data_IF_244305230580
#
_entry.id   IF_244305230580
#
_cell.length_a   1.000
_cell.length_b   1.000
_cell.length_c   1.000
_cell.angle_alpha   90.00
_cell.angle_beta   90.00
_cell.angle_gamma   90.00
#
_symmetry.space_group_name_H-M   'P 1'
#
loop_
_entity.id
_entity.type
_entity.pdbx_description
1 polymer ?
#
# COMPACT_ATOMS: atom_id res chain seq x y z
N UNK A 1 4.03 -53.03 -13.84
CA UNK A 1 3.46 -52.33 -12.78
C UNK A 1 3.91 -50.43 -13.10
N UNK A 2 2.84 -49.90 -13.53
CA UNK A 2 3.77 -48.66 -13.73
C UNK A 2 3.09 -48.05 -12.50
N UNK A 3 3.93 -47.10 -11.75
CA UNK A 3 3.41 -46.26 -10.32
C UNK A 3 3.00 -44.91 -11.28
N UNK A 4 2.15 -44.38 -11.73
CA UNK A 4 1.90 -42.79 -11.84
C UNK A 4 1.49 -42.14 -10.22
N UNK A 5 2.76 -41.40 -10.43
CA UNK A 5 3.05 -40.36 -9.28
C UNK A 5 1.58 -39.89 -9.34
N UNK A 6 0.43 -39.46 -8.38
CA UNK A 6 -0.08 -37.94 -8.25
C UNK A 6 -0.02 -37.55 -7.85
N UNK A 7 0.73 -36.06 -9.01
CA UNK A 7 1.11 -35.07 -8.76
C UNK A 7 0.00 -34.32 -7.78
N UNK A 8 0.12 -33.32 -6.64
CA UNK A 8 -0.60 -33.00 -5.49
C UNK A 8 -0.35 -31.25 -6.28
N UNK A 9 -1.46 -31.45 -7.01
CA UNK A 9 -1.77 -29.88 -7.67
C UNK A 9 -2.22 -29.01 -6.40
N UNK A 10 -0.78 -28.31 -5.76
CA UNK A 10 -0.62 -27.25 -4.91
C UNK A 10 -2.09 -25.98 -5.75
N UNK A 11 -3.34 -26.07 -4.98
CA UNK A 11 -4.05 -25.03 -5.33
C UNK A 11 -3.69 -23.73 -5.06
N UNK A 12 -3.20 -22.78 -5.95
CA UNK A 12 -2.62 -21.48 -5.64
C UNK A 12 -4.07 -20.45 -5.32
N UNK A 13 -3.92 -20.49 -3.68
CA UNK A 13 -5.36 -19.06 -3.64
C UNK A 13 -5.30 -18.36 -4.45
N UNK A 14 -6.43 -17.75 -5.10
CA UNK A 14 -6.95 -16.95 -5.73
C UNK A 14 -6.33 -15.71 -5.52
N UNK A 15 -5.90 -14.29 -6.14
CA UNK A 15 -5.53 -13.58 -5.44
C UNK A 15 -6.80 -12.38 -5.33
N UNK A 16 -6.51 -12.12 -4.06
CA UNK A 16 -7.54 -11.33 -3.52
C UNK A 16 -7.19 -9.42 -3.03
N UNK A 17 -8.37 -8.49 -4.18
CA UNK A 17 -7.94 -7.24 -3.90
C UNK A 17 -8.14 -6.68 -2.69
N UNK A 18 -7.60 -5.93 -1.68
CA UNK A 18 -8.26 -5.17 -0.73
C UNK A 18 -9.20 -3.76 -1.28
N UNK A 19 -9.97 -3.95 -0.83
CA UNK A 19 -11.61 -2.90 -0.69
C UNK A 19 -11.54 -2.37 0.36
N UNK A 20 -11.50 -2.34 1.48
CA UNK A 20 -10.93 -1.11 2.23
C UNK A 20 -10.13 -1.23 3.06
N UNK A 21 -9.77 0.28 3.85
CA UNK A 21 -9.01 0.34 4.85
C UNK A 21 -9.87 0.68 6.09
N UNK A 22 -9.94 -0.15 6.99
CA UNK A 22 -10.76 0.81 8.13
C UNK A 22 -9.91 1.36 9.32
N UNK A 23 -9.69 3.03 9.28
CA UNK A 23 -8.95 3.41 10.48
C UNK A 23 -9.79 3.90 11.42
N UNK A 24 -10.36 2.92 12.58
CA UNK A 24 -11.36 3.04 13.73
C UNK A 24 -10.85 3.93 14.68
N UNK A 25 -9.85 3.30 15.03
CA UNK A 25 -8.78 4.16 16.08
C UNK A 25 -7.23 4.39 15.75
N UNK A 26 -6.63 5.20 14.86
CA UNK A 26 -5.61 5.06 14.41
C UNK A 26 -4.55 6.68 14.14
N UNK A 27 -3.94 6.94 15.12
CA UNK A 27 -3.10 8.42 14.90
C UNK A 27 -4.37 8.97 14.89
N UNK A 28 -4.41 10.10 14.19
CA UNK A 28 -5.24 11.58 13.89
C UNK A 28 -7.11 11.18 13.60
N UNK A 29 -7.31 9.61 13.11
CA UNK A 29 -8.09 9.28 12.86
C UNK A 29 -9.43 8.57 14.07
N UNK A 30 -10.67 8.49 13.78
CA UNK A 30 -11.60 7.77 14.43
C UNK A 30 -12.54 7.57 13.57
N UNK A 31 -13.18 6.44 13.25
CA UNK A 31 -14.45 5.68 12.45
C UNK A 31 -14.07 5.89 11.20
N UNK A 32 -12.84 6.51 10.43
CA UNK A 32 -12.72 6.49 9.40
C UNK A 32 -12.75 5.30 8.56
N UNK A 33 -12.78 5.51 7.23
CA UNK A 33 -13.10 4.22 6.21
C UNK A 33 -12.12 4.79 4.11
N UNK A 34 -10.91 4.10 4.12
CA UNK A 34 -10.34 4.35 2.68
C UNK A 34 -10.80 3.32 1.89
N UNK A 35 -11.54 3.92 1.05
CA UNK A 35 -11.70 2.53 0.11
C UNK A 35 -10.98 2.76 -0.66
N UNK A 36 -10.78 1.21 -1.13
CA UNK A 36 -9.77 1.17 -2.13
C UNK A 36 -10.11 0.43 -3.08
N UNK A 37 -10.16 1.09 -4.77
CA UNK A 37 -10.09 0.73 -5.89
C UNK A 37 -9.20 0.32 -7.09
N UNK A 38 -9.18 0.30 -8.12
CA UNK A 38 -8.02 -0.18 -8.82
C UNK A 38 -6.96 0.69 -8.60
N UNK A 39 -7.25 2.18 -9.26
CA UNK A 39 -6.59 3.36 -8.82
C UNK A 39 -7.25 4.12 -7.61
N UNK A 40 -6.91 4.18 -6.68
CA UNK A 40 -6.98 5.35 -4.92
C UNK A 40 -5.89 6.28 -5.76
N UNK A 41 -6.52 7.69 -5.60
CA UNK A 41 -5.64 9.21 -5.05
C UNK A 41 -6.74 9.83 -4.10
N UNK A 42 -5.27 9.29 -2.97
CA UNK A 42 -5.64 10.39 -1.75
C UNK A 42 -5.14 11.90 -1.82
N UNK A 43 -6.23 13.22 -2.05
CA UNK A 43 -5.79 14.22 -2.11
C UNK A 43 -6.28 15.04 -0.69
N UNK A 44 -5.35 16.06 -0.43
CA UNK A 44 -5.78 16.69 1.00
C UNK A 44 -4.55 17.91 0.88
N UNK A 45 -5.05 18.37 2.03
CA UNK A 45 -3.70 19.49 2.69
C UNK A 45 -2.57 18.72 3.05
N UNK A 46 -1.24 19.60 3.31
CA UNK A 46 -0.75 19.31 4.47
C UNK A 46 -0.45 19.52 5.68
N UNK A 47 -0.69 18.25 6.39
CA UNK A 47 -1.20 17.47 7.93
C UNK A 47 -2.67 17.25 7.93
N UNK A 48 -3.48 17.10 6.63
CA UNK A 48 -4.52 16.80 7.06
C UNK A 48 -5.10 15.11 7.91
N UNK A 49 -3.42 13.85 7.15
CA UNK A 49 -4.00 13.11 7.70
C UNK A 49 -3.44 12.05 6.32
N UNK A 50 -3.56 12.20 5.03
CA UNK A 50 -3.04 11.11 4.24
C UNK A 50 -2.58 9.98 4.30
N UNK A 51 -0.70 10.67 5.37
CA UNK A 51 -0.05 9.67 5.49
C UNK A 51 -0.12 9.08 6.89
N UNK A 52 -0.97 9.62 7.39
CA UNK A 52 -1.38 8.26 8.57
C UNK A 52 -2.62 7.17 7.86
N UNK A 53 -3.10 7.58 7.14
CA UNK A 53 -3.74 6.67 6.49
C UNK A 53 -3.08 5.33 5.76
N UNK A 54 -1.83 6.10 4.94
CA UNK A 54 -1.05 5.18 4.89
C UNK A 54 0.05 4.35 5.56
N UNK A 55 -0.20 4.66 6.65
CA UNK A 55 0.74 4.24 7.67
C UNK A 55 -0.39 3.04 8.42
N UNK A 56 -1.26 3.22 8.45
CA UNK A 56 -2.43 2.17 8.92
C UNK A 56 -2.23 1.27 8.16
N UNK A 57 -1.75 1.43 6.53
CA UNK A 57 -2.42 0.20 5.91
C UNK A 57 -0.85 -0.39 5.71
N UNK A 58 0.73 0.37 6.00
CA UNK A 58 2.07 -0.17 6.52
C UNK A 58 1.91 -1.20 7.28
N UNK A 59 1.20 -0.70 8.86
CA UNK A 59 1.23 -1.26 9.94
C UNK A 59 0.71 -2.39 9.34
N UNK A 60 -0.70 -2.77 9.01
CA UNK A 60 -1.53 -4.38 9.09
C UNK A 60 -0.85 -5.06 8.15
N UNK A 61 -0.11 -4.40 7.00
CA UNK A 61 0.57 -4.74 5.90
C UNK A 61 2.04 -5.97 6.83
N UNK A 62 2.31 -4.80 7.71
CA UNK A 62 3.82 -5.79 8.27
C UNK A 62 3.17 -7.04 9.71
N UNK A 63 2.26 -6.46 10.57
CA UNK A 63 1.68 -7.48 10.93
C UNK A 63 1.12 -8.89 10.54
N UNK A 64 0.42 -8.63 8.90
CA UNK A 64 0.40 -9.59 8.51
C UNK A 64 1.86 -10.92 7.78
N UNK A 65 2.87 -10.30 8.43
CA UNK A 65 3.88 -10.80 7.87
C UNK A 65 4.66 -12.12 9.16
N UNK A 66 3.66 -11.76 10.49
CA UNK A 66 3.66 -12.86 11.68
C UNK A 66 4.52 -12.50 12.65
N UNK A 67 5.28 -11.34 12.35
CA UNK A 67 6.38 -11.03 13.46
C UNK A 67 6.18 -10.80 14.31
N UNK A 68 6.68 -9.99 15.44
CA UNK A 68 5.53 -10.00 16.73
C UNK A 68 5.91 -8.41 16.82
N UNK A 69 4.71 -7.60 17.38
CA UNK A 69 4.02 -6.48 16.61
C UNK A 69 5.71 -5.26 17.20
N UNK A 70 6.15 -5.08 18.56
CA UNK A 70 6.89 -4.34 18.60
C UNK A 70 8.23 -4.17 17.29
N UNK A 71 8.79 -5.31 16.91
CA UNK A 71 9.81 -5.47 16.02
C UNK A 71 9.06 -5.38 14.99
N UNK A 72 8.04 -5.61 14.19
CA UNK A 72 7.49 -5.11 12.71
C UNK A 72 7.04 -3.83 13.09
N UNK A 73 6.71 -2.96 14.25
CA UNK A 73 6.18 -1.83 13.73
C UNK A 73 7.62 -0.75 14.09
N UNK A 74 8.70 -0.93 15.07
CA UNK A 74 9.92 -0.28 15.37
C UNK A 74 10.69 -0.58 14.47
N UNK A 75 11.06 -1.57 13.27
CA UNK A 75 11.79 -2.01 12.37
C UNK A 75 12.77 -2.38 13.07
N UNK A 76 13.06 -3.21 13.89
CA UNK A 76 14.15 -3.65 14.40
C UNK A 76 14.82 -4.67 14.17
N UNK A 77 14.17 -5.60 13.22
CA UNK A 77 14.57 -6.69 11.61
C UNK A 77 14.69 -6.27 10.52
N UNK A 78 13.92 -5.05 10.13
CA UNK A 78 14.37 -5.05 8.89
C UNK A 78 15.06 -3.93 8.35
N UNK A 79 15.06 -3.83 6.76
CA UNK A 79 15.91 -2.79 5.88
C UNK A 79 14.85 -1.59 5.77
N UNK A 80 13.66 -1.96 6.32
CA UNK A 80 12.45 -0.90 5.95
C UNK A 80 12.05 -0.02 7.14
N UNK A 81 13.74 0.25 8.12
CA UNK A 81 12.90 0.99 9.14
C UNK A 81 11.46 0.95 10.13
N UNK A 82 11.37 1.55 11.10
CA UNK A 82 10.34 1.71 11.75
C UNK A 82 8.74 2.61 10.86
N UNK A 83 7.88 2.06 11.64
CA UNK A 83 6.47 3.21 10.75
C UNK A 83 6.55 3.98 11.87
N UNK A 84 5.80 5.20 10.76
CA UNK A 84 6.51 6.91 11.18
C UNK A 84 5.61 6.63 12.72
N UNK A 85 7.15 6.86 13.45
CA UNK A 85 6.39 7.47 15.00
C UNK A 85 6.73 5.76 15.82
N UNK A 86 6.77 4.94 15.13
CA UNK A 86 7.25 3.44 15.58
C UNK A 86 5.43 3.21 16.39
N UNK A 87 5.97 2.04 16.88
CA UNK A 87 4.94 1.72 17.94
C UNK A 87 3.84 2.54 18.71
N UNK A 88 4.77 3.55 19.56
CA UNK A 88 4.33 4.33 20.53
C UNK A 88 3.24 5.23 19.52
N UNK A 89 3.34 5.75 18.61
CA UNK A 89 2.80 6.48 17.18
C UNK A 89 1.58 6.08 16.52
N UNK A 90 1.72 4.86 16.51
CA UNK A 90 0.46 4.42 16.37
C UNK A 90 -1.35 4.36 16.78
N UNK A 91 -1.13 4.41 18.18
CA UNK A 91 -2.57 5.11 19.52
C UNK A 91 -2.97 6.50 18.66
N UNK A 92 -4.36 6.43 19.25
CA UNK A 92 -4.29 7.92 18.76
C UNK A 92 -3.94 9.03 20.17
N UNK A 93 -3.28 10.40 20.38
CA UNK A 93 -2.75 10.98 21.71
C UNK A 93 -3.54 11.09 22.53
N UNK A 94 -2.61 10.31 23.45
CA UNK A 94 -3.36 10.04 24.86
C UNK A 94 -3.75 8.77 25.03
N UNK A 95 -3.96 7.82 24.00
CA UNK A 95 -4.53 6.53 23.77
C UNK A 95 -3.59 5.47 24.03
N UNK A 96 -4.00 4.10 24.52
CA UNK A 96 -2.91 3.22 24.77
C UNK A 96 -3.10 2.08 23.84
N UNK A 97 -4.39 2.58 22.79
CA UNK A 97 -4.32 1.42 22.37
C UNK A 97 -5.00 2.09 20.86
N UNK A 98 -4.47 0.77 19.58
CA UNK A 98 -5.26 1.54 18.08
C UNK A 98 -6.10 0.49 17.96
N UNK A 99 -6.75 0.75 16.75
CA UNK A 99 -7.81 -0.31 15.94
C UNK A 99 -7.64 -0.18 14.48
N UNK A 100 -7.23 -1.50 13.92
CA UNK A 100 -7.13 -0.98 12.35
C UNK A 100 -7.90 -2.26 12.04
N UNK A 101 -8.72 -1.97 10.42
CA UNK A 101 -9.31 -3.36 9.81
C UNK A 101 -8.93 -3.09 8.70
N UNK A 102 -9.26 -4.02 7.62
CA UNK A 102 -9.33 -4.66 6.34
C UNK A 102 -10.78 -4.87 5.67
N UNK A 103 -10.90 -5.09 4.80
CA UNK A 103 -12.05 -5.57 3.82
C UNK A 103 -11.24 -6.39 2.66
N UNK A 104 -11.27 -7.80 1.99
CA UNK A 104 -11.05 -8.38 1.31
C UNK A 104 -12.09 -9.07 0.75
N UNK A 105 -11.78 -8.23 -0.91
CA UNK A 105 -12.50 -9.25 -1.60
C UNK A 105 -12.21 -10.65 -2.24
N UNK A 106 -12.77 -11.74 -1.61
CA UNK A 106 -13.01 -12.94 -1.70
C UNK A 106 -12.93 -13.78 -3.16
N UNK A 107 -12.30 -14.53 -3.50
CA UNK A 107 -12.66 -15.02 -4.92
C UNK A 107 -14.13 -16.11 -4.66
N UNK A 108 -14.53 -15.66 -3.45
CA UNK A 108 -16.37 -16.67 -3.18
C UNK A 108 -17.37 -15.86 -3.03
N UNK A 109 -17.05 -14.71 -3.84
CA UNK A 109 -18.30 -13.52 -4.50
C UNK A 109 -18.49 -12.68 -2.69
N UNK A 110 -18.17 -12.92 -1.67
CA UNK A 110 -18.42 -12.19 -0.64
C UNK A 110 -17.13 -11.74 -0.10
N UNK A 111 -17.21 -10.59 0.76
CA UNK A 111 -15.80 -10.15 1.02
C UNK A 111 -15.89 -10.81 2.88
N UNK A 112 -14.19 -10.79 3.01
CA UNK A 112 -13.91 -10.93 4.39
C UNK A 112 -13.23 -9.65 5.05
N UNK A 113 -13.94 -9.54 6.65
CA UNK A 113 -13.21 -8.94 7.05
C UNK A 113 -12.28 -8.87 8.28
N UNK A 114 -11.29 -8.08 8.38
CA UNK A 114 -10.64 -8.13 9.34
C UNK A 114 -10.11 -6.94 10.15
N UNK A 115 -10.57 -7.06 11.03
CA UNK A 115 -10.34 -6.37 12.66
C UNK A 115 -9.56 -5.98 13.74
N UNK A 116 -8.53 -5.69 14.18
CA UNK A 116 -7.58 -5.73 15.22
C UNK A 116 -7.15 -4.78 15.70
N UNK A 117 -7.33 -5.25 17.24
CA UNK A 117 -7.09 -4.37 18.04
C UNK A 117 -5.88 -4.42 19.00
N UNK A 118 -4.79 -3.39 18.63
CA UNK A 118 -3.11 -3.74 19.72
C UNK A 118 -3.10 -2.62 20.85
N UNK A 119 -3.27 -3.17 21.92
CA UNK A 119 -2.91 -2.07 23.05
C UNK A 119 -0.90 -2.48 22.89
N UNK A 120 -0.76 -0.97 23.09
CA UNK A 120 0.58 -0.87 23.01
C UNK A 120 0.82 -0.15 24.72
N UNK A 121 0.44 0.30 26.11
CA UNK A 121 0.89 -0.04 27.12
C UNK A 121 -0.42 -0.33 28.02
N UNK A 122 -0.14 -1.28 29.70
CA UNK A 122 1.13 -1.69 29.54
C UNK A 122 2.05 -2.23 29.13
N UNK A 123 1.58 -3.74 28.42
CA UNK A 123 2.34 -4.62 27.34
C UNK A 123 2.10 -4.16 26.22
N UNK A 124 2.48 -4.66 24.80
CA UNK A 124 1.78 -4.37 23.64
C UNK A 124 1.49 -6.22 23.49
N UNK A 125 0.55 -6.40 23.12
CA UNK A 125 -0.01 -7.44 22.36
C UNK A 125 -1.41 -7.13 22.11
N UNK A 126 -2.47 -8.19 21.17
CA UNK A 126 -3.08 -8.18 20.71
C UNK A 126 -4.42 -7.61 21.88
N UNK A 127 -5.09 -7.34 22.17
CA UNK A 127 -6.77 -7.46 23.10
C UNK A 127 -7.65 -7.69 22.06
N UNK A 128 -8.06 -7.84 20.39
CA UNK A 128 -8.77 -8.31 20.12
C UNK A 128 -8.72 -8.21 18.24
N UNK A 129 -8.72 -9.83 17.83
CA UNK A 129 -8.81 -9.55 16.49
C UNK A 129 -10.00 -10.31 16.15
N UNK A 130 -10.73 -10.05 15.46
CA UNK A 130 -12.09 -10.44 14.49
C UNK A 130 -11.70 -10.69 13.25
N UNK A 131 -11.77 -12.12 12.82
CA UNK A 131 -12.40 -12.37 10.88
C UNK A 131 -13.94 -12.89 10.63
N UNK A 132 -13.94 -12.36 9.94
CA UNK A 132 -15.56 -12.59 9.16
C UNK A 132 -15.38 -13.09 7.72
N UNK A 133 -16.31 -13.93 7.04
CA UNK A 133 -15.75 -14.08 6.03
C UNK A 133 -17.20 -15.11 4.92
N UNK A 134 -16.81 -15.31 4.01
CA UNK A 134 -17.91 -16.47 3.58
C UNK A 134 -17.21 -17.90 3.71
N UNK A 135 -18.03 -18.65 3.95
CA UNK A 135 -18.47 -20.05 4.14
C UNK A 135 -19.54 -20.18 3.35
N UNK A 136 -19.56 -22.20 3.20
CA UNK A 136 -20.97 -22.68 2.16
C UNK A 136 -22.09 -22.72 3.53
N UNK A 137 -22.04 -22.12 4.38
CA UNK A 137 -22.81 -21.70 5.17
C UNK A 137 -23.57 -20.44 5.00
N UNK A 138 -23.16 -19.52 4.67
CA UNK A 138 -22.92 -18.16 4.18
C UNK A 138 -22.06 -17.61 4.63
N UNK A 139 -22.26 -16.27 4.90
CA UNK A 139 -21.37 -15.15 5.92
C UNK A 139 -21.29 -14.88 7.23
N UNK A 140 -20.34 -15.53 8.23
CA UNK A 140 -19.76 -16.26 9.43
C UNK A 140 -18.65 -15.21 10.06
N UNK A 141 -18.86 -15.44 11.69
CA UNK A 141 -17.67 -15.32 12.41
C UNK A 141 -16.41 -16.07 12.31
N UNK A 142 -15.61 -15.71 11.53
CA UNK A 142 -14.57 -17.40 11.07
C UNK A 142 -13.94 -17.70 12.57
N UNK A 143 -13.22 -16.60 13.22
CA UNK A 143 -12.63 -16.26 14.38
C UNK A 143 -12.89 -15.52 15.24
N UNK A 144 -12.84 -15.49 16.60
CA UNK A 144 -12.51 -13.81 17.57
C UNK A 144 -12.09 -14.25 18.61
N UNK A 145 -12.01 -13.35 19.11
CA UNK A 145 -11.11 -13.18 20.32
C UNK A 145 -11.76 -13.91 21.68
N UNK A 146 -11.49 -14.20 22.58
CA UNK A 146 -12.16 -13.95 24.39
C UNK A 146 -11.32 -13.06 24.91
N UNK A 147 -12.51 -12.79 25.78
CA UNK A 147 -11.56 -11.51 26.63
C UNK A 147 -9.94 -11.63 27.37
N UNK A 148 -9.05 -10.60 27.02
CA UNK A 148 -7.78 -11.11 27.35
C UNK A 148 -7.62 -11.13 28.83
N UNK A 149 -6.88 -12.09 29.12
CA UNK A 149 -6.89 -12.65 30.34
C UNK A 149 -5.61 -11.63 31.00
N UNK A 150 -5.49 -10.78 32.29
CA UNK A 150 -4.61 -10.29 33.09
C UNK A 150 -3.23 -11.21 33.14
N UNK A 151 -1.87 -10.53 32.80
CA UNK A 151 -0.52 -11.08 32.76
C UNK A 151 -0.08 -12.52 32.03
N UNK A 152 -1.11 -12.90 30.95
CA UNK A 152 -0.72 -13.71 29.81
C UNK A 152 -0.62 -13.81 28.84
N UNK A 153 0.80 -14.10 27.89
CA UNK A 153 1.55 -14.17 27.22
C UNK A 153 0.67 -14.54 25.79
N UNK A 154 -0.74 -14.96 26.16
CA UNK A 154 -1.59 -15.85 25.03
C UNK A 154 -3.10 -15.03 25.52
N UNK A 155 -3.74 -15.29 24.12
CA UNK A 155 -5.07 -14.62 24.47
C UNK A 155 -5.99 -16.26 23.68
N UNK A 156 -7.13 -16.32 24.39
CA UNK A 156 -8.32 -17.48 24.16
C UNK A 156 -8.60 -17.20 22.40
N UNK A 157 -9.27 -18.14 21.61
CA UNK A 157 -9.78 -17.46 20.65
C UNK A 157 -11.05 -18.87 20.65
N UNK A 158 -11.88 -18.42 19.52
CA UNK A 158 -13.20 -19.22 19.53
C UNK A 158 -13.36 -18.80 17.68
N UNK A 159 -13.57 -20.25 17.14
CA UNK A 159 -13.70 -20.39 15.62
C UNK A 159 -15.03 -21.05 15.41
N UNK A 160 -15.20 -20.89 14.05
CA UNK A 160 -16.23 -21.49 13.34
C UNK A 160 -15.93 -22.82 13.03
N UNK A 161 -17.00 -23.84 13.47
CA UNK A 161 -16.80 -25.26 13.24
C UNK A 161 -18.00 -25.93 12.50
N UNK A 162 -18.86 -25.22 11.70
CA UNK A 162 -20.07 -25.52 11.08
C UNK A 162 -20.97 -26.15 11.86
N UNK A 163 -21.18 -26.35 13.17
CA UNK A 163 -22.26 -26.67 13.93
C UNK A 163 -22.55 -25.64 14.82
N UNK A 164 -23.66 -25.83 14.98
CA UNK A 164 -24.30 -25.53 16.16
C UNK A 164 -23.91 -25.74 17.66
N UNK A 165 -24.38 -24.40 18.55
CA UNK A 165 -24.07 -24.60 20.13
C UNK A 165 -22.36 -23.97 20.65
N UNK A 166 -21.46 -24.90 21.35
CA UNK A 166 -20.02 -24.55 21.61
C UNK A 166 -19.39 -24.56 20.76
N UNK A 167 -18.84 -23.32 20.12
CA UNK A 167 -17.43 -23.37 19.15
C UNK A 167 -16.08 -23.80 20.05
N UNK A 168 -15.29 -24.63 19.37
CA UNK A 168 -13.85 -25.15 19.44
C UNK A 168 -13.06 -23.62 19.85
N UNK A 169 -12.23 -23.84 20.66
CA UNK A 169 -11.57 -22.64 21.44
C UNK A 169 -10.01 -23.31 21.49
N UNK A 170 -8.93 -22.58 21.54
CA UNK A 170 -7.40 -22.44 21.91
C UNK A 170 -6.60 -20.80 22.61
N UNK A 171 -5.64 -21.24 22.48
CA UNK A 171 -4.44 -19.94 23.23
C UNK A 171 -4.12 -19.88 22.04
N UNK A 172 -3.59 -18.92 21.77
CA UNK A 172 -2.88 -18.27 20.43
C UNK A 172 -1.50 -17.55 21.24
N UNK A 173 -0.70 -17.15 20.85
CA UNK A 173 0.37 -15.59 21.29
C UNK A 173 -0.06 -14.14 20.58
N UNK A 174 -0.32 -13.33 21.86
CA UNK A 174 -0.94 -12.29 21.52
C UNK A 174 0.05 -10.90 21.45
N UNK A 175 1.27 -11.47 21.32
CA UNK A 175 2.40 -10.81 20.42
C UNK A 175 2.26 -10.28 18.85
N UNK A 176 1.60 -11.21 18.31
CA UNK A 176 1.85 -10.81 16.68
C UNK A 176 -0.03 -11.22 16.43
N UNK A 177 -0.22 -11.02 14.84
CA UNK A 177 -1.38 -11.13 14.64
C UNK A 177 -1.64 -12.85 14.58
N UNK A 178 -2.91 -12.62 15.05
CA UNK A 178 -3.44 -14.32 15.33
C UNK A 178 -3.92 -14.90 14.01
N UNK A 179 -4.10 -14.18 13.04
CA UNK A 179 -5.04 -14.82 11.62
C UNK A 179 -3.28 -15.02 11.33
N UNK A 180 -2.32 -15.11 11.23
CA UNK A 180 -1.15 -15.19 10.77
C UNK A 180 -1.04 -16.74 11.60
N UNK A 181 -1.85 -17.19 12.89
CA UNK A 181 -1.09 -18.04 13.38
C UNK A 181 -2.46 -19.40 13.05
N UNK A 182 -3.53 -19.07 12.62
CA UNK A 182 -4.34 -20.01 12.29
C UNK A 182 -4.15 -21.24 11.06
N UNK A 183 -3.51 -21.19 10.51
CA UNK A 183 -3.24 -22.58 9.87
C UNK A 183 -2.05 -22.99 10.00
N UNK A 184 -1.20 -22.81 11.30
CA UNK A 184 -0.43 -23.74 11.72
C UNK A 184 -0.55 -24.29 13.29
N UNK A 185 -1.89 -23.52 13.89
CA UNK A 185 -2.55 -23.57 15.64
C UNK A 185 -4.11 -24.35 15.36
N UNK A 186 -5.15 -23.89 14.12
CA UNK A 186 -6.03 -24.68 13.47
C UNK A 186 -6.17 -26.31 13.55
N UNK A 187 -6.31 -27.49 13.59
CA UNK A 187 -6.42 -28.61 13.27
C UNK A 187 -7.24 -28.68 11.88
N UNK A 188 -8.06 -27.91 11.30
CA UNK A 188 -8.74 -27.96 9.90
C UNK A 188 -9.06 -29.56 9.42
N UNK A 189 -9.60 -30.08 10.58
CA UNK A 189 -9.71 -31.87 10.53
C UNK A 189 -11.28 -31.66 9.93
N UNK A 190 -12.43 -30.63 9.37
CA UNK A 190 -13.33 -30.61 8.93
C UNK A 190 -13.27 -29.19 7.58
N UNK A 191 -14.36 -29.57 6.82
CA UNK A 191 -14.20 -28.27 6.16
C UNK A 191 -14.68 -27.29 6.63
N UNK A 192 -15.37 -26.99 7.26
CA UNK A 192 -15.64 -25.30 7.74
C UNK A 192 -14.47 -24.98 8.88
N UNK A 193 -13.47 -26.01 9.30
CA UNK A 193 -12.78 -25.53 9.96
C UNK A 193 -11.54 -25.43 8.99
N UNK A 194 -11.03 -26.15 7.37
CA UNK A 194 -10.47 -25.46 6.71
C UNK A 194 -10.93 -24.48 5.32
N UNK A 195 -12.25 -23.95 5.59
CA UNK A 195 -12.75 -22.68 5.37
C UNK A 195 -12.22 -21.19 6.09
N UNK A 196 -11.99 -21.55 7.08
CA UNK A 196 -11.27 -20.87 8.27
C UNK A 196 -10.25 -20.46 7.79
N UNK A 197 -9.06 -21.64 7.40
CA UNK A 197 -7.82 -21.13 7.27
C UNK A 197 -7.52 -20.64 6.01
N UNK A 198 -8.16 -21.32 4.78
CA UNK A 198 -8.56 -20.51 3.36
C UNK A 198 -8.79 -19.21 3.53
N UNK A 199 -9.67 -18.95 4.10
CA UNK A 199 -9.79 -17.04 4.47
C UNK A 199 -8.73 -16.32 5.32
N UNK A 200 -8.29 -17.10 6.48
CA UNK A 200 -7.18 -16.18 6.59
C UNK A 200 -6.06 -16.42 5.78
N UNK A 201 -5.72 -17.51 5.37
CA UNK A 201 -4.75 -17.29 4.43
C UNK A 201 -4.94 -16.13 3.08
N UNK A 202 -6.23 -15.91 2.50
CA UNK A 202 -6.53 -15.05 1.70
C UNK A 202 -6.66 -13.68 2.37
N UNK A 203 -6.63 -13.23 3.44
CA UNK A 203 -6.39 -11.85 3.82
C UNK A 203 -5.25 -11.61 4.09
N UNK A 204 -4.15 -12.58 5.05
CA UNK A 204 -2.87 -12.42 5.13
C UNK A 204 -2.43 -11.86 3.70
N UNK A 205 -2.30 -13.24 3.05
CA UNK A 205 -1.65 -12.75 1.25
C UNK A 205 -2.27 -11.18 0.81
N UNK A 206 -3.40 -10.79 1.01
CA UNK A 206 -3.92 -9.39 0.30
C UNK A 206 -3.00 -8.75 0.91
N UNK A 207 -2.71 -8.58 2.42
CA UNK A 207 -2.05 -7.52 3.32
C UNK A 207 -0.32 -7.82 3.18
N UNK A 208 0.17 -8.90 2.96
CA UNK A 208 1.36 -8.99 2.63
C UNK A 208 1.77 -8.73 0.95
N UNK A 209 0.69 -8.46 0.24
CA UNK A 209 0.69 -8.25 -0.74
C UNK A 209 1.11 -6.27 -1.20
N UNK A 210 0.80 -5.34 0.09
CA UNK A 210 1.07 -4.62 -0.02
C UNK A 210 2.68 -3.78 -0.13
N UNK A 211 2.93 -2.90 -1.08
CA UNK A 211 4.31 -2.56 -1.23
C UNK A 211 4.36 -0.75 -0.97
N UNK A 212 4.89 -0.99 -0.48
CA UNK A 212 4.85 0.43 -0.03
C UNK A 212 6.39 1.15 -0.55
N UNK A 213 6.37 2.17 -2.01
CA UNK A 213 7.65 2.46 -2.66
C UNK A 213 7.36 3.84 -2.36
N UNK A 214 8.56 4.40 -1.85
CA UNK A 214 9.16 5.60 -1.31
C UNK A 214 10.50 5.58 -2.25
N UNK A 215 10.82 6.01 -3.11
CA UNK A 215 12.09 6.40 -3.79
C UNK A 215 12.88 7.18 -2.97
N UNK A 216 14.17 6.88 -2.49
CA UNK A 216 14.72 7.84 -2.53
C UNK A 216 16.35 7.70 -3.16
N UNK A 217 16.87 8.94 -4.17
CA UNK A 217 16.91 9.68 -5.34
C UNK A 217 18.64 8.80 -4.77
N UNK A 218 19.12 9.29 -3.24
CA UNK A 218 20.68 9.55 -3.02
C UNK A 218 21.10 7.92 -3.19
N UNK A 219 20.21 7.19 -2.60
CA UNK A 219 20.52 5.82 -2.50
C UNK A 219 20.60 5.00 -3.86
N UNK A 220 19.49 5.61 -4.93
CA UNK A 220 19.42 4.73 -6.49
C UNK A 220 21.05 4.95 -6.76
N UNK A 221 21.71 6.04 -6.43
CA UNK A 221 23.10 6.48 -7.09
C UNK A 221 23.87 5.08 -7.30
N UNK A 222 23.79 4.65 -6.30
CA UNK A 222 24.94 3.89 -6.23
C UNK A 222 25.31 2.12 -6.99
N UNK A 223 26.68 1.73 -7.00
CA UNK A 223 26.49 0.40 -7.45
C UNK A 223 25.74 -0.40 -6.66
N UNK A 224 25.35 -1.51 -7.19
CA UNK A 224 24.51 -2.68 -5.97
C UNK A 224 24.60 -4.09 -6.95
N UNK A 225 24.75 -4.99 -5.97
CA UNK A 225 25.20 -6.23 -7.06
C UNK A 225 23.58 -6.67 -7.66
N UNK A 226 23.76 -7.50 -8.75
CA UNK A 226 23.09 -7.72 -9.62
C UNK A 226 21.99 -8.70 -9.00
N UNK A 227 22.29 -9.52 -8.13
CA UNK A 227 21.48 -10.55 -7.78
C UNK A 227 20.31 -9.74 -6.60
N UNK A 228 20.28 -8.80 -6.11
CA UNK A 228 19.74 -7.82 -5.41
C UNK A 228 18.74 -7.15 -6.83
N UNK A 229 17.58 -8.25 -7.46
CA UNK A 229 17.10 -7.31 -8.55
C UNK A 229 15.24 -7.68 -8.39
N UNK A 230 14.74 -7.62 -6.74
CA UNK A 230 13.47 -7.59 -6.55
C UNK A 230 13.19 -5.99 -6.35
N UNK A 231 12.91 -4.97 -6.75
CA UNK A 231 12.81 -3.61 -6.27
C UNK A 231 12.55 -3.77 -5.13
N UNK A 232 13.20 -2.81 -4.17
CA UNK A 232 12.88 -2.04 -2.74
C UNK A 232 12.51 -1.04 -2.36
N UNK A 233 11.72 -1.10 -1.41
CA UNK A 233 11.01 0.05 -0.63
C UNK A 233 11.60 1.51 -0.94
N UNK A 234 13.24 1.54 -0.75
CA UNK A 234 13.70 2.99 -1.26
C UNK A 234 14.21 2.90 -2.23
N UNK A 235 13.69 1.86 -3.52
CA UNK A 235 14.38 1.63 -4.71
C UNK A 235 16.12 1.82 -4.74
N UNK A 236 16.92 1.86 -3.83
CA UNK A 236 18.24 1.82 -3.87
C UNK A 236 19.03 0.94 -4.79
N UNK A 237 18.29 -0.21 -5.00
CA UNK A 237 18.68 -1.35 -6.26
C UNK A 237 18.20 -1.24 -7.43
N UNK A 238 17.15 -0.04 -8.00
CA UNK A 238 16.87 0.09 -9.06
C UNK A 238 17.81 -0.55 -10.49
N UNK A 239 18.87 -0.06 -9.91
CA UNK A 239 19.93 -0.34 -11.36
C UNK A 239 19.87 -2.28 -11.81
N UNK A 240 20.07 -2.80 -10.65
CA UNK A 240 19.93 -4.18 -10.46
C UNK A 240 18.26 -4.66 -11.25
N UNK A 241 17.02 -3.95 -10.50
CA UNK A 241 15.74 -4.62 -10.92
C UNK A 241 15.42 -4.00 -12.19
N UNK A 242 16.31 -3.14 -13.06
CA UNK A 242 16.17 -2.29 -14.40
C UNK A 242 16.51 -3.13 -15.38
N UNK A 243 18.11 -3.95 -15.35
CA UNK A 243 18.86 -4.91 -15.27
C UNK A 243 18.41 -6.15 -15.46
N UNK A 244 17.60 -6.45 -14.79
CA UNK A 244 16.61 -7.91 -14.84
C UNK A 244 15.27 -7.96 -15.32
N UNK A 245 14.52 -6.65 -15.66
CA UNK A 245 13.37 -6.46 -16.76
C UNK A 245 14.27 -6.38 -17.55
N UNK A 246 15.15 -6.02 -18.22
CA UNK A 246 15.83 -5.86 -19.82
C UNK A 246 16.03 -7.36 -19.71
N UNK A 247 16.52 -8.05 -19.01
CA UNK A 247 17.30 -9.67 -18.71
C UNK A 247 15.93 -10.59 -19.55
N UNK A 248 14.42 -10.60 -18.70
CA UNK A 248 13.52 -11.27 -18.82
C UNK A 248 12.37 -10.84 -19.06
N UNK A 249 12.40 -9.15 -19.60
CA UNK A 249 11.06 -8.75 -20.24
C UNK A 249 11.39 -7.70 -21.37
N UNK A 250 11.99 -8.55 -22.36
CA UNK A 250 12.45 -7.26 -23.08
C UNK A 250 11.25 -6.17 -23.70
N UNK A 251 9.81 -6.69 -24.03
CA UNK A 251 9.00 -5.77 -23.97
C UNK A 251 8.35 -4.83 -23.00
N UNK A 252 8.66 -5.42 -21.78
CA UNK A 252 8.66 -4.35 -20.30
C UNK A 252 9.55 -3.22 -20.62
N UNK A 253 11.06 -3.58 -20.92
CA UNK A 253 11.92 -2.66 -20.87
C UNK A 253 11.90 -1.87 -21.88
N UNK A 254 11.64 -2.40 -23.15
CA UNK A 254 11.02 -1.30 -24.06
C UNK A 254 9.84 -0.07 -23.64
N UNK A 255 8.80 -0.66 -23.16
CA UNK A 255 8.09 0.17 -22.79
C UNK A 255 8.78 1.43 -21.22
N UNK A 256 8.93 0.92 -20.40
CA UNK A 256 10.15 1.47 -19.36
C UNK A 256 10.79 2.61 -20.36
N UNK A 257 11.32 2.22 -21.23
CA UNK A 257 12.69 2.68 -22.16
C UNK A 257 11.75 4.20 -22.97
N UNK A 258 10.50 3.72 -23.37
CA UNK A 258 9.63 4.40 -24.14
C UNK A 258 9.04 5.67 -23.42
N UNK A 259 8.57 5.22 -21.80
CA UNK A 259 8.67 6.22 -21.44
C UNK A 259 9.23 7.23 -20.70
N UNK A 260 10.57 6.80 -20.78
CA UNK A 260 11.50 7.59 -20.26
C UNK A 260 12.22 8.43 -21.25
N UNK A 261 11.73 8.24 -22.59
CA UNK A 261 12.32 9.13 -23.72
C UNK A 261 10.93 10.66 -23.71
N UNK A 262 9.87 10.01 -22.89
CA UNK A 262 8.87 11.08 -23.43
C UNK A 262 8.67 12.15 -21.60
N UNK A 263 9.49 11.83 -20.89
CA UNK A 263 9.74 12.77 -19.84
C UNK A 263 10.84 13.39 -19.89
N UNK A 264 12.15 12.54 -20.60
CA UNK A 264 13.56 13.58 -21.01
C UNK A 264 13.20 14.92 -21.85
N UNK A 265 13.89 15.17 -21.08
CA UNK A 265 14.36 17.05 -21.78
C UNK A 265 15.07 16.72 -23.19
N UNK A 266 15.99 15.70 -22.99
CA UNK A 266 17.29 15.45 -24.28
C UNK A 266 16.55 14.12 -24.89
N UNK A 267 17.38 14.02 -26.35
CA UNK A 267 17.29 12.48 -26.57
C UNK A 267 17.55 11.34 -25.78
N UNK A 268 16.88 10.34 -25.77
CA UNK A 268 17.36 9.25 -25.16
C UNK A 268 17.43 8.10 -26.20
N UNK A 269 18.66 7.55 -26.61
CA UNK A 269 19.26 6.69 -27.53
C UNK A 269 18.79 5.28 -27.06
N UNK A 270 19.17 4.46 -25.69
CA UNK A 270 19.83 4.03 -25.00
C UNK A 270 19.29 3.56 -23.16
N UNK A 271 19.01 2.67 -22.81
CA UNK A 271 19.29 2.57 -21.18
C UNK A 271 20.08 1.16 -21.44
N UNK A 272 20.90 1.38 -20.56
CA UNK A 272 21.56 -0.41 -20.05
C UNK A 272 22.53 -0.17 -18.95
N UNK A 273 23.12 -1.14 -18.82
CA UNK A 273 23.73 -1.48 -16.87
C UNK A 273 25.25 -1.86 -17.58
N UNK A 274 26.30 -0.94 -16.37
CA UNK A 274 27.49 -1.35 -16.69
C UNK A 274 28.07 -2.36 -15.34
N UNK A 275 28.56 -3.16 -15.37
CA UNK A 275 29.08 -3.87 -14.32
C UNK A 275 30.41 -3.26 -13.54
N UNK A 276 30.60 -3.50 -12.33
CA UNK A 276 32.37 -3.39 -11.99
C UNK A 276 32.75 -5.01 -12.05
N UNK A 277 33.82 -5.08 -11.79
CA UNK A 277 35.09 -6.34 -11.99
C UNK A 277 34.15 -6.78 -10.09
N UNK A 278 33.42 -6.58 -9.61
CA UNK A 278 32.98 -6.90 -8.51
C UNK A 278 31.23 -8.30 -8.76
N UNK A 279 31.23 -7.44 -9.55
CA UNK A 279 29.68 -7.89 -10.45
C UNK A 279 28.59 -7.01 -9.84
N UNK A 280 29.06 -6.11 -9.39
CA UNK A 280 27.82 -4.76 -8.84
C UNK A 280 27.53 -3.93 -10.51
N UNK A 281 26.40 -3.63 -10.27
CA UNK A 281 25.60 -3.23 -11.17
C UNK A 281 24.97 -1.53 -11.45
N UNK A 282 25.28 -0.80 -12.48
CA UNK A 282 24.94 0.39 -12.28
C UNK A 282 24.35 0.86 -14.12
N UNK A 283 23.19 1.58 -13.48
CA UNK A 283 22.06 1.53 -14.44
C UNK A 283 22.93 3.19 -15.87
N UNK A 284 22.66 3.06 -16.59
CA UNK A 284 23.55 3.96 -17.66
C UNK A 284 21.82 4.54 -18.89
N UNK A 285 21.87 5.44 -18.42
CA UNK A 285 21.58 6.19 -20.07
C UNK A 285 22.09 6.71 -20.83
N UNK A 286 22.43 6.81 -21.98
CA UNK A 286 22.88 7.09 -23.64
C UNK A 286 22.06 7.88 -24.04
N UNK A 287 22.27 9.20 -24.04
CA UNK A 287 21.79 10.61 -24.19
C UNK A 287 21.86 10.63 -25.78
N UNK A 288 22.61 10.13 -26.51
CA UNK A 288 23.15 10.36 -28.12
C UNK A 288 24.48 11.37 -28.30
N UNK A 289 24.72 11.43 -29.38
CA UNK A 289 25.87 12.10 -29.44
C UNK A 289 27.48 11.58 -28.83
N UNK A 290 27.21 10.70 -28.35
CA UNK A 290 28.56 9.87 -27.35
C UNK A 290 28.47 9.90 -25.93
N UNK A 291 27.87 11.27 -25.39
CA UNK A 291 27.02 11.56 -24.12
C UNK A 291 26.57 10.35 -23.13
N UNK A 292 27.05 9.37 -21.98
CA UNK A 292 26.63 8.12 -21.43
C UNK A 292 26.56 8.66 -19.58
N UNK A 293 24.99 8.97 -19.46
CA UNK A 293 24.95 9.66 -18.23
C UNK A 293 24.32 8.57 -17.23
N UNK A 294 25.23 8.46 -16.12
CA UNK A 294 25.12 7.19 -15.02
C UNK A 294 24.20 7.36 -14.25
N UNK A 295 23.55 6.41 -13.50
CA UNK A 295 22.65 6.66 -12.79
C UNK A 295 23.02 7.93 -11.45
N UNK A 296 24.26 7.95 -10.91
CA UNK A 296 24.75 9.14 -10.05
C UNK A 296 24.58 10.38 -10.39
N UNK A 297 24.29 10.47 -11.35
CA UNK A 297 23.62 12.07 -12.32
C UNK A 297 22.84 12.36 -12.49
N UNK A 298 21.75 11.22 -12.97
CA UNK A 298 20.46 11.40 -13.32
C UNK A 298 19.88 12.15 -12.18
N UNK A 299 18.79 13.11 -13.30
CA UNK A 299 17.85 13.96 -12.15
C UNK A 299 17.22 13.09 -11.18
N UNK A 300 16.61 13.65 -10.26
CA UNK A 300 15.77 12.95 -8.67
C UNK A 300 14.44 12.58 -9.60
N UNK A 301 14.32 13.15 -10.55
CA UNK A 301 12.77 13.10 -11.16
C UNK A 301 12.82 11.69 -12.16
N UNK A 302 14.21 11.59 -13.06
CA UNK A 302 14.56 10.62 -14.05
C UNK A 302 14.41 9.16 -12.49
N UNK A 303 14.97 9.57 -11.87
CA UNK A 303 15.12 8.08 -10.94
C UNK A 303 13.86 8.00 -10.20
N UNK A 304 13.05 8.98 -10.00
CA UNK A 304 11.88 8.42 -9.15
C UNK A 304 11.06 7.73 -10.23
N UNK A 305 10.81 8.26 -10.93
CA UNK A 305 10.06 7.62 -12.81
C UNK A 305 10.40 6.40 -13.19
N UNK A 306 11.80 6.11 -12.90
CA UNK A 306 12.25 4.93 -13.26
C UNK A 306 11.94 3.73 -12.32
N UNK A 307 12.01 4.51 -11.45
CA UNK A 307 11.74 3.18 -10.09
C UNK A 307 9.91 2.85 -10.11
N UNK A 308 9.04 4.01 -10.59
CA UNK A 308 7.58 3.89 -9.84
C UNK A 308 7.16 3.26 -11.09
N UNK A 309 8.05 3.30 -12.44
CA UNK A 309 7.41 2.77 -13.60
C UNK A 309 8.06 1.24 -13.85
N UNK A 310 9.30 1.02 -12.92
CA UNK A 310 9.87 -0.21 -12.66
C UNK A 310 8.69 -1.27 -12.24
N UNK A 311 8.08 -0.70 -10.94
CA UNK A 311 7.15 -1.10 -9.60
C UNK A 311 5.95 -1.35 -11.00
N UNK A 312 5.52 -0.78 -11.59
CA UNK A 312 4.09 -0.57 -12.26
C UNK A 312 4.03 -2.01 -13.51
N UNK A 313 5.36 -1.83 -14.04
CA UNK A 313 5.27 -2.44 -15.26
C UNK A 313 6.14 -4.11 -14.84
N UNK A 314 6.65 -4.53 -13.83
CA UNK A 314 7.15 -5.47 -12.99
C UNK A 314 5.69 -6.13 -12.62
N UNK A 315 5.05 -5.25 -12.10
CA UNK A 315 3.81 -5.98 -10.53
C UNK A 315 4.29 -6.56 -9.79
N UNK A 316 4.28 -7.87 -8.91
CA UNK A 316 4.23 -8.35 -8.31
C UNK A 316 5.97 -9.13 -8.07
N UNK A 317 6.29 -9.63 -9.50
CA UNK A 317 7.66 -10.02 -10.19
C UNK A 317 8.45 -9.37 -9.41
N UNK A 318 8.37 -8.31 -9.44
CA UNK A 318 9.60 -7.22 -9.95
C UNK A 318 10.12 -6.72 -8.51
N UNK A 319 8.79 -6.54 -7.33
CA UNK A 319 8.91 -6.26 -6.01
C UNK A 319 9.29 -7.11 -4.74
N UNK A 320 10.29 -5.95 -4.04
CA UNK A 320 10.89 -7.13 -2.73
C UNK A 320 9.15 -7.42 -1.60
N UNK A 321 8.15 -8.31 -1.79
CA UNK A 321 7.55 -8.67 -1.17
C UNK A 321 7.67 -9.85 -0.45
N UNK A 322 7.26 -10.25 0.62
CA UNK A 322 7.15 -11.54 1.35
C UNK A 322 6.07 -12.44 0.39
N UNK A 323 6.90 -13.49 -0.03
CA UNK A 323 5.65 -14.24 -0.87
C UNK A 323 6.25 -15.54 -0.34
N UNK A 324 4.82 -16.72 -0.35
CA UNK A 324 5.25 -17.77 0.19
C UNK A 324 5.12 -18.65 -1.41
N UNK A 325 5.93 -19.48 -1.30
CA UNK A 325 6.24 -20.50 -2.31
C UNK A 325 4.72 -20.93 -2.53
N UNK A 326 4.22 -20.86 -4.13
CA UNK A 326 2.67 -21.42 -4.17
C UNK A 326 1.61 -20.36 -3.88
N UNK A 327 1.78 -19.20 -3.33
CA UNK A 327 0.78 -18.21 -3.15
C UNK A 327 0.81 -17.07 -4.42
N UNK A 328 0.05 -16.60 -4.81
CA UNK A 328 -0.36 -15.62 -6.06
C UNK A 328 -0.81 -14.40 -5.13
N UNK A 329 -0.41 -13.72 -4.51
CA UNK A 329 -1.21 -12.48 -4.04
C UNK A 329 -1.10 -11.51 -5.02
N UNK A 330 -2.60 -10.50 -4.75
CA UNK A 330 -2.71 -8.92 -5.31
C UNK A 330 -1.31 -8.36 -5.11
N UNK A 331 -1.24 -7.15 -5.98
CA UNK A 331 -0.03 -6.30 -5.14
C UNK A 331 -1.08 -5.18 -5.43
N UNK A 332 -0.66 -4.64 -3.83
CA UNK A 332 -1.21 -2.86 -3.67
C UNK A 332 -0.02 -2.45 -3.43
N UNK A 333 0.11 -1.48 -4.47
CA UNK A 333 1.30 -0.31 -4.67
C UNK A 333 1.05 0.93 -3.97
N UNK A 334 1.64 1.52 -3.33
CA UNK A 334 1.40 2.31 -2.59
C UNK A 334 2.48 3.58 -2.79
N UNK A 335 2.43 4.82 -3.50
CA UNK A 335 3.43 5.79 -3.96
C UNK A 335 2.71 6.99 -3.33
N UNK A 336 3.99 7.68 -2.13
CA UNK A 336 3.63 9.17 -1.70
C UNK A 336 3.87 9.73 -2.70
N UNK A 337 3.31 11.10 -3.03
CA UNK A 337 3.54 12.15 -3.76
C UNK A 337 4.23 12.00 -4.85
N UNK A 338 3.22 10.93 -5.82
CA UNK A 338 3.27 10.87 -6.86
C UNK A 338 4.34 11.50 -8.20
N UNK A 339 4.31 13.11 -7.79
CA UNK A 339 4.79 14.18 -8.57
C UNK A 339 5.84 13.93 -8.58
N UNK A 340 6.36 14.01 -7.32
CA UNK A 340 7.55 14.90 -6.41
C UNK A 340 9.05 14.36 -7.67
N UNK A 341 9.73 15.76 -8.21
CA UNK A 341 10.66 15.37 -8.76
C UNK A 341 10.66 15.60 -10.54
N UNK A 342 8.74 15.21 -10.66
CA UNK A 342 8.31 15.31 -12.33
C UNK A 342 7.94 16.83 -12.64
N UNK A 343 8.30 17.09 -13.73
CA UNK A 343 7.37 18.62 -14.27
C UNK A 343 5.88 18.35 -14.62
N UNK A 344 5.34 19.12 -14.18
CA UNK A 344 3.37 18.90 -14.34
C UNK A 344 3.31 18.39 -15.91
N UNK A 345 3.82 18.61 -17.01
CA UNK A 345 3.42 18.22 -18.30
C UNK A 345 3.93 16.38 -18.41
N UNK A 346 4.47 15.66 -17.33
CA UNK A 346 4.71 14.36 -17.34
C UNK A 346 3.71 13.80 -16.69
N UNK A 347 2.32 14.45 -16.07
CA UNK A 347 1.46 13.96 -14.90
C UNK A 347 0.44 13.31 -15.79
N UNK A 348 0.29 13.35 -17.18
CA UNK A 348 -0.54 12.19 -17.98
C UNK A 348 -0.31 11.14 -17.97
N UNK A 349 1.24 11.01 -18.54
CA UNK A 349 1.90 9.88 -18.55
C UNK A 349 2.33 9.15 -17.45
N UNK A 350 2.42 9.58 -16.64
CA UNK A 350 1.85 8.79 -14.98
C UNK A 350 0.51 8.13 -14.95
N UNK A 351 -0.48 8.95 -15.10
CA UNK A 351 -1.59 8.45 -15.61
C UNK A 351 -1.79 7.59 -16.55
N UNK A 352 -1.17 7.47 -17.34
CA UNK A 352 -1.52 6.11 -18.30
C UNK A 352 -0.66 5.16 -17.76
N UNK A 353 0.50 4.91 -17.43
CA UNK A 353 1.21 4.30 -16.63
C UNK A 353 -0.14 3.27 -15.91
N UNK A 354 0.00 4.07 -14.73
CA UNK A 354 -1.21 3.88 -13.60
C UNK A 354 -2.30 3.00 -13.94
N UNK A 355 -2.94 3.46 -14.96
CA UNK A 355 -4.28 2.96 -15.43
C UNK A 355 -3.74 1.69 -16.22
N UNK A 356 -2.32 1.61 -17.38
CA UNK A 356 -2.04 0.26 -18.03
C UNK A 356 -1.45 -0.75 -17.07
N UNK A 357 -0.91 -0.83 -15.85
CA UNK A 357 -1.00 -1.56 -14.44
C UNK A 357 -2.38 -2.29 -13.99
N UNK A 358 -3.16 -1.08 -13.69
CA UNK A 358 -4.17 -1.78 -13.00
C UNK A 358 -5.13 -2.52 -14.23
N UNK A 359 -4.75 -2.38 -15.54
CA UNK A 359 -5.88 -3.38 -16.33
C UNK A 359 -4.94 -4.26 -16.61
N UNK A 360 -3.91 -4.83 -16.72
CA UNK A 360 -3.14 -5.71 -16.84
C UNK A 360 -3.54 -7.29 -15.90
N UNK A 361 -2.67 -6.62 -14.41
CA UNK A 361 -2.63 -7.68 -13.65
C UNK A 361 -2.88 -7.50 -12.01
N UNK A 362 -4.34 -7.31 -11.95
CA UNK A 362 -4.64 -7.30 -10.90
C UNK A 362 -4.06 -6.56 -9.76
N UNK A 363 -3.30 -5.43 -10.20
CA UNK A 363 -2.55 -4.45 -9.40
C UNK A 363 -3.61 -3.44 -8.73
N UNK A 364 -3.53 -3.19 -7.56
CA UNK A 364 -4.18 -1.94 -7.30
C UNK A 364 -3.35 -0.96 -6.77
N UNK A 365 -3.62 0.44 -7.39
CA UNK A 365 -2.08 1.33 -6.97
C UNK A 365 -3.47 2.39 -6.33
N UNK A 366 -2.57 3.08 -4.95
CA UNK A 366 -2.90 3.62 -3.97
C UNK A 366 -1.65 4.99 -3.74
N UNK A 367 -2.12 6.55 -4.53
CA UNK A 367 -1.04 7.11 -4.93
C UNK A 367 -1.87 8.31 -3.66
N UNK A 368 -0.97 9.19 -3.11
CA UNK A 368 -1.00 10.81 -2.90
C UNK A 368 -0.38 11.56 -3.66
N UNK A 369 -1.14 12.79 -4.05
CA UNK A 369 -0.94 13.74 -4.37
C UNK A 369 -1.23 15.23 -4.32
N UNK A 370 -0.31 15.90 -4.48
CA UNK A 370 -0.44 17.87 -4.80
C UNK A 370 -0.39 18.72 -5.52
N UNK A 371 -0.30 17.65 -6.74
CA UNK A 371 0.12 18.26 -8.01
C UNK A 371 -1.77 18.47 -9.09
N UNK A 372 -1.70 20.28 -9.14
CA UNK A 372 -3.30 20.65 -9.79
C UNK A 372 -3.00 19.81 -11.53
N UNK A 373 -1.54 19.40 -12.03
CA UNK A 373 -1.65 18.65 -13.35
C UNK A 373 -2.13 17.56 -13.55
N UNK A 374 -1.72 16.62 -12.01
CA UNK A 374 -1.89 15.24 -12.22
C UNK A 374 -3.67 15.29 -11.79
N UNK A 375 -4.11 16.30 -10.76
CA UNK A 375 -5.93 16.07 -11.16
C UNK A 375 -6.58 16.65 -12.02
N UNK A 376 -5.80 17.40 -12.55
CA UNK A 376 -6.25 17.80 -13.99
C UNK A 376 -6.53 16.73 -15.34
N UNK A 377 -5.36 15.79 -15.27
CA UNK A 377 -5.55 14.76 -15.76
C UNK A 377 -6.36 13.79 -15.66
N UNK A 378 -6.77 13.46 -14.40
CA UNK A 378 -7.81 12.70 -13.87
C UNK A 378 -9.01 12.45 -14.63
N UNK A 379 -9.38 11.87 -15.23
CA UNK A 379 -11.10 11.63 -15.69
C UNK A 379 -12.16 11.65 -15.09
N UNK A 380 -13.64 12.17 -15.80
CA UNK A 380 -14.76 11.52 -14.73
C UNK A 380 -14.36 10.28 -13.77
N UNK A 381 -14.42 9.26 -14.57
CA UNK A 381 -14.18 7.93 -14.49
C UNK A 381 -13.26 7.53 -13.37
N UNK A 382 -12.04 8.18 -12.68
CA UNK A 382 -11.50 8.61 -11.85
C UNK A 382 -11.64 9.04 -10.68
N UNK A 383 -12.61 9.97 -10.60
CA UNK A 383 -13.02 10.67 -9.87
C UNK A 383 -13.95 10.04 -8.51
N UNK A 384 -14.50 8.72 -8.92
CA UNK A 384 -14.87 7.81 -8.20
C UNK A 384 -13.68 6.82 -6.95
N UNK A 385 -12.43 7.06 -7.82
CA UNK A 385 -10.70 6.32 -7.02
C UNK A 385 -10.70 7.78 -6.06
N UNK A 386 -11.13 9.07 -5.94
CA UNK A 386 -10.37 9.90 -5.85
C UNK A 386 -11.37 10.01 -4.16
N UNK A 387 -10.56 10.33 -3.43
CA UNK A 387 -10.78 10.81 -2.28
C UNK A 387 -10.06 11.57 -1.02
N UNK A 388 -10.54 12.56 -0.67
CA UNK A 388 -10.41 13.81 0.02
C UNK A 388 -10.31 13.15 1.25
N UNK A 389 -8.88 13.72 1.91
CA UNK A 389 -8.56 13.68 3.28
C UNK A 389 -8.48 15.20 3.74
N UNK A 390 -9.46 15.48 4.73
CA UNK A 390 -9.78 16.57 5.25
C UNK A 390 -9.11 16.60 7.02
N UNK A 391 -8.67 17.22 7.67
CA UNK A 391 -8.74 17.77 9.12
C UNK A 391 -9.63 18.22 10.07
N UNK A 392 -10.32 18.47 10.77
CA UNK A 392 -11.31 18.98 11.43
C UNK A 392 -10.31 19.74 12.15
N UNK A 393 -10.37 21.58 12.33
CA UNK A 393 -9.15 22.47 12.68
C UNK A 393 -9.75 22.17 14.31
N UNK A 394 -10.86 22.05 14.81
CA UNK A 394 -11.72 22.22 15.92
C UNK A 394 -11.57 20.69 17.37
N UNK A 395 -11.60 19.83 16.30
CA UNK A 395 -11.15 18.40 16.68
C UNK A 395 -9.73 17.85 17.03
N UNK A 396 -8.98 18.08 15.35
CA UNK A 396 -7.70 17.49 14.91
C UNK A 396 -8.46 16.28 14.44
N UNK A 397 -9.16 15.68 14.22
CA UNK A 397 -9.35 14.68 14.08
C UNK A 397 -9.28 14.42 12.64
N UNK A 398 -8.66 13.48 11.45
CA UNK A 398 -8.75 13.12 10.28
C UNK A 398 -10.06 12.64 9.34
N UNK A 399 -10.83 13.31 8.70
CA UNK A 399 -11.97 12.66 7.77
C UNK A 399 -11.29 12.05 6.20
N UNK A 400 -11.84 11.08 6.13
CA UNK A 400 -11.87 10.65 4.60
C UNK A 400 -13.25 10.47 4.17
N UNK A 401 -13.51 11.31 2.63
CA UNK A 401 -14.85 10.75 1.86
C UNK A 401 -14.21 10.97 0.77
N UNK A 402 -15.00 9.97 -0.38
CA UNK A 402 -14.96 10.18 -1.42
C UNK A 402 -15.14 11.31 -2.11
N UNK A 403 -14.19 11.60 -3.41
CA UNK A 403 -15.03 12.89 -4.23
C UNK A 403 -16.35 13.20 -4.84
N UNK A 404 -16.58 11.98 -5.02
CA UNK A 404 -17.76 11.94 -5.77
C UNK A 404 -19.14 12.04 -4.63
N UNK A 405 -18.73 11.89 -3.66
CA UNK A 405 -19.61 11.96 -2.27
C UNK A 405 -19.83 13.22 -1.52
N UNK A 406 -18.63 13.89 -2.27
CA UNK A 406 -18.98 15.69 -1.18
C UNK A 406 -20.69 16.18 -1.85
N UNK A 407 -20.95 17.02 -1.02
CA UNK A 407 -22.26 17.91 -1.27
C UNK A 407 -21.34 18.91 -2.32
N UNK A 408 -22.20 19.37 -3.18
CA UNK A 408 -21.35 20.19 -4.42
C UNK A 408 -20.65 19.68 -5.25
N UNK A 409 -20.38 18.15 -5.21
CA UNK A 409 -19.49 17.47 -6.17
C UNK A 409 -19.74 18.30 -7.53
N UNK A 410 -21.02 18.11 -7.83
CA UNK A 410 -21.08 18.54 -9.84
C UNK A 410 -20.89 19.65 -9.75
N UNK A 411 -21.75 20.75 -8.98
CA UNK A 411 -21.39 22.15 -9.58
C UNK A 411 -19.69 22.59 -9.13
N UNK A 412 -19.05 21.66 -8.33
CA UNK A 412 -18.01 22.25 -8.44
C UNK A 412 -17.14 21.54 -9.77
N UNK A 413 -17.04 20.55 -10.06
CA UNK A 413 -16.46 19.98 -11.17
C UNK A 413 -17.27 21.00 -12.50
N UNK A 414 -18.46 21.27 -12.81
CA UNK A 414 -19.07 22.36 -13.73
C UNK A 414 -18.07 23.45 -14.15
N UNK A 415 -17.30 23.90 -12.63
CA UNK A 415 -16.29 25.00 -12.99
C UNK A 415 -15.16 24.77 -13.33
N UNK A 416 -14.91 23.63 -13.48
CA UNK A 416 -13.24 23.22 -14.65
C UNK A 416 -12.92 22.10 -14.08
N UNK A 417 -11.34 21.66 -14.33
CA UNK A 417 -11.14 20.52 -13.91
C UNK A 417 -10.58 19.77 -12.49
N UNK A 418 -10.90 19.13 -11.82
CA UNK A 418 -10.20 19.00 -10.46
C UNK A 418 -8.91 19.83 -9.94
N UNK A 419 -8.15 20.03 -10.40
CA UNK A 419 -6.53 20.55 -10.40
C UNK A 419 -7.27 21.99 -10.11
N UNK A 420 -7.96 22.90 -11.26
CA UNK A 420 -8.03 24.36 -11.17
C UNK A 420 -9.41 24.44 -10.11
N UNK A 421 -10.24 23.48 -9.63
CA UNK A 421 -11.20 23.71 -8.45
C UNK A 421 -10.21 23.44 -7.38
N UNK A 422 -9.66 22.74 -6.98
CA UNK A 422 -8.65 22.37 -6.05
C UNK A 422 -7.88 23.63 -5.98
N UNK A 423 -7.46 24.13 -6.78
CA UNK A 423 -6.40 25.48 -6.22
C UNK A 423 -7.05 26.74 -6.52
N UNK A 424 -8.18 26.65 -6.89
CA UNK A 424 -9.45 27.86 -6.49
C UNK A 424 -10.01 27.56 -4.90
N UNK A 425 -9.44 26.45 -4.44
CA UNK A 425 -10.49 26.02 -3.32
C UNK A 425 -11.85 26.05 -3.16
N UNK A 426 -12.34 26.14 -4.82
CA UNK A 426 -14.15 25.14 -4.41
C UNK A 426 -14.23 24.08 -4.55
N UNK A 427 -13.82 23.14 -3.81
CA UNK A 427 -14.55 22.06 -2.94
C UNK A 427 -14.96 22.01 -2.23
N UNK A 428 -16.56 22.32 -1.85
CA UNK A 428 -16.84 21.95 -0.71
C UNK A 428 -16.39 21.66 0.33
N UNK A 429 -16.90 22.00 1.66
CA UNK A 429 -16.53 21.99 3.42
C UNK A 429 -15.14 22.12 3.35
N UNK A 430 -14.47 22.82 2.51
CA UNK A 430 -12.94 23.75 2.76
C UNK A 430 -13.55 24.42 3.84
N UNK A 431 -12.85 24.88 4.72
CA UNK A 431 -13.01 26.43 5.65
C UNK A 431 -12.23 27.29 4.85
N UNK A 432 -12.90 28.58 4.71
CA UNK A 432 -12.23 29.46 3.97
C UNK A 432 -10.73 29.29 4.44
N UNK A 433 -9.97 30.20 2.94
CA UNK A 433 -8.45 30.13 3.20
C UNK A 433 -8.11 31.31 4.41
N UNK A 434 -7.48 31.05 5.42
CA UNK A 434 -6.83 31.66 6.21
C UNK A 434 -6.76 33.53 5.99
N UNK A 435 -7.35 34.21 6.45
CA UNK A 435 -7.22 35.35 5.71
C UNK A 435 -6.24 35.84 6.36
N UNK A 436 -5.13 35.70 5.43
CA UNK A 436 -4.06 36.61 5.53
C UNK A 436 -3.95 38.24 5.31
N UNK A 437 -4.61 38.93 4.88
CA UNK A 437 -4.79 40.28 4.90
C UNK A 437 -4.15 40.90 6.28
N UNK A 438 -4.36 40.73 7.34
CA UNK A 438 -3.79 41.09 8.58
C UNK A 438 -2.16 41.08 8.92
N UNK A 439 -1.55 39.65 7.84
CA UNK A 439 -0.56 39.50 7.57
C UNK A 439 0.19 40.18 6.66
N UNK A 440 -0.21 40.54 5.53
CA UNK A 440 -0.04 41.26 4.28
C UNK A 440 0.16 42.51 4.53
N UNK A 441 -0.56 43.16 5.51
CA UNK A 441 -0.35 44.47 5.59
C UNK A 441 0.61 44.09 6.87
N UNK A 442 0.77 43.61 7.78
CA UNK A 442 2.07 43.37 8.90
C UNK A 442 3.48 43.41 8.10
N UNK A 443 3.44 42.99 7.01
CA UNK A 443 4.63 42.86 5.95
C UNK A 443 4.74 43.92 4.71
N UNK A 444 3.69 44.98 5.04
CA UNK A 444 3.98 46.24 3.97
C UNK A 444 3.58 45.39 2.34
N UNK A 445 2.75 44.24 2.54
CA UNK A 445 2.53 44.04 0.99
C UNK A 445 0.73 44.53 0.53
N UNK A 446 0.54 45.40 0.37
CA UNK A 446 -0.64 45.98 0.26
C UNK A 446 -0.70 45.69 -1.61
#
# INVERSE_FOLDING_TARGET
>A
MSHTSAGTDTVTAPSAPLSQLRLTRFKTFRDAVLPLASLTVLIGRNSSGKSNALDGLDVLSRLAEGEEIRDALDGRRRDTGSVRGGLEGCPPHGEDVFTLGCTVDTPWEAPAHLDVTVQVHPDVRIVSERLTGPTYGGHKVLFETLPPQPDSGDIGIKWYNGKPGRRPHASLRCDRLLTTQLPTRLPALSDPEREVVEVAEVVTGALRGVFHLDPVPHLMRQYVPARDAELRRSAENLSAAVSRVAERDPAEFDRLVAGLRRIAEHPIEQVRTTRSDLGDVMLLVDEGGGSVTPARELSDGMLRFLAVSTALLTGRHGVAIGTEPGTEPSLTLVVEELENGLHPSQASLLLELLHEASARERTQTLVTTHSPALLSALTGADHRGVVVCDRDTATGRSRLQQLTDLEGYSAAMAEGRLGDVITRGLLPGRPPERDYTEFDRLLGID
#
